data_IF_544664256566
#
_entry.id   IF_544664256566
#
_cell.length_a   1.000
_cell.length_b   1.000
_cell.length_c   1.000
_cell.angle_alpha   90.00
_cell.angle_beta   90.00
_cell.angle_gamma   90.00
#
_symmetry.space_group_name_H-M   'P 1'
#
loop_
_entity.id
_entity.type
_entity.pdbx_description
1 polymer ?
#
# COMPACT_ATOMS: atom_id res chain seq x y z
N UNK A 1 -7.53 -19.69 19.08
CA UNK A 1 -6.83 -18.48 19.04
C UNK A 1 -7.39 -17.26 18.77
N UNK A 2 -8.10 -16.54 19.50
CA UNK A 2 -8.69 -15.01 18.60
C UNK A 2 -7.97 -14.03 17.95
N UNK A 3 -7.52 -14.02 16.94
CA UNK A 3 -7.10 -12.38 16.51
C UNK A 3 -8.50 -11.27 16.68
N UNK A 4 -8.03 -10.69 18.03
CA UNK A 4 -8.65 -9.69 17.62
C UNK A 4 -8.73 -8.99 16.54
N UNK A 5 -9.78 -8.79 15.54
CA UNK A 5 -9.86 -7.80 14.51
C UNK A 5 -9.77 -6.35 15.21
N UNK A 6 -9.17 -5.72 15.16
CA UNK A 6 -9.39 -4.43 15.62
C UNK A 6 -10.12 -3.82 14.54
N UNK A 7 -11.46 -3.69 14.73
CA UNK A 7 -12.26 -2.82 14.02
C UNK A 7 -12.21 -1.09 14.07
N UNK A 8 -10.72 -0.86 13.80
CA UNK A 8 -11.20 0.66 13.57
C UNK A 8 -11.88 0.78 12.91
N UNK A 9 -13.09 1.84 13.13
CA UNK A 9 -13.68 2.98 11.95
C UNK A 9 -14.39 2.22 10.70
N UNK A 10 -14.81 0.96 10.98
CA UNK A 10 -15.36 0.37 9.33
C UNK A 10 -13.77 0.20 8.47
N UNK A 11 -12.99 0.22 8.91
CA UNK A 11 -11.85 0.03 7.55
C UNK A 11 -11.59 -1.77 8.30
N UNK A 12 -11.24 -2.52 7.33
CA UNK A 12 -11.07 -3.92 6.95
C UNK A 12 -9.81 -3.93 6.11
N UNK A 13 -8.38 -3.85 6.52
CA UNK A 13 -7.00 -3.84 5.56
C UNK A 13 -6.68 -5.37 5.01
N UNK A 14 -6.67 -4.93 3.72
CA UNK A 14 -6.61 -5.95 2.42
C UNK A 14 -5.29 -6.48 2.88
N UNK A 15 -4.75 -5.33 2.58
CA UNK A 15 -2.82 -6.01 2.43
C UNK A 15 -2.41 -5.16 2.97
N UNK A 16 -0.76 -4.75 2.53
CA UNK A 16 0.40 -4.05 3.33
C UNK A 16 1.47 -4.03 2.68
N UNK A 17 1.74 -3.08 1.76
CA UNK A 17 3.44 -2.99 1.44
C UNK A 17 4.12 -2.77 2.69
N UNK A 18 4.85 -4.36 3.37
CA UNK A 18 5.90 -3.89 4.35
C UNK A 18 7.45 -3.78 3.95
N UNK A 19 7.44 -3.56 2.76
CA UNK A 19 9.16 -3.13 2.05
C UNK A 19 8.97 -1.84 1.83
N UNK A 20 7.67 -0.61 2.19
CA UNK A 20 7.65 0.68 1.76
C UNK A 20 8.34 1.54 2.40
N UNK A 21 8.53 0.84 4.09
CA UNK A 21 8.77 1.63 4.54
C UNK A 21 10.40 1.26 5.17
N UNK A 22 10.49 0.52 4.30
CA UNK A 22 12.06 0.06 4.76
C UNK A 22 12.94 0.54 3.12
N UNK A 23 12.21 0.66 2.17
CA UNK A 23 13.40 1.41 1.13
C UNK A 23 13.01 3.07 0.68
N UNK A 24 11.79 3.03 1.17
CA UNK A 24 11.43 4.50 1.29
C UNK A 24 10.98 5.28 2.47
N UNK A 25 11.53 6.88 2.03
CA UNK A 25 11.32 7.69 3.82
C UNK A 25 10.04 8.53 3.01
N UNK A 26 8.91 8.48 3.84
CA UNK A 26 8.24 8.52 3.44
C UNK A 26 8.04 9.98 4.32
N UNK A 27 7.36 11.18 2.85
CA UNK A 27 6.98 12.41 3.22
C UNK A 27 6.01 12.89 3.55
N UNK A 28 4.80 12.08 2.84
CA UNK A 28 3.32 12.18 2.94
C UNK A 28 2.26 11.39 2.59
N UNK A 29 1.04 11.56 3.01
CA UNK A 29 0.19 10.40 2.50
C UNK A 29 -0.98 10.89 1.86
N UNK A 30 -1.98 10.10 0.66
CA UNK A 30 -3.51 10.64 0.33
C UNK A 30 -4.01 9.40 0.11
N UNK A 31 -5.64 9.03 0.82
CA UNK A 31 -6.32 8.33 0.56
C UNK A 31 -6.89 8.68 -0.78
N UNK A 32 -6.64 7.36 -2.01
CA UNK A 32 -7.25 7.09 -2.74
C UNK A 32 -8.30 6.21 -3.63
N UNK A 33 -9.02 6.64 -4.14
CA UNK A 33 -10.26 5.79 -4.22
C UNK A 33 -9.50 4.84 -5.67
N UNK A 34 -10.00 3.41 -5.87
CA UNK A 34 -9.39 2.52 -7.28
C UNK A 34 -10.19 1.93 -7.98
N UNK A 35 -10.18 2.20 -9.61
CA UNK A 35 -11.27 1.35 -10.34
C UNK A 35 -11.00 0.40 -10.61
N UNK A 36 -11.94 -0.62 -10.22
CA UNK A 36 -11.77 -2.19 -10.13
C UNK A 36 -12.97 -2.83 -10.42
N UNK A 37 -12.96 -4.05 -11.51
CA UNK A 37 -13.44 -4.75 -11.70
C UNK A 37 -14.42 -5.73 -10.63
N UNK A 38 -15.23 -6.41 -11.00
CA UNK A 38 -16.85 -7.16 -9.79
C UNK A 38 -15.20 -8.49 -9.29
N UNK A 39 -14.50 -9.21 -10.14
CA UNK A 39 -13.68 -9.92 -10.17
C UNK A 39 -12.34 -9.45 -9.00
N UNK A 40 -12.28 -8.42 -9.49
CA UNK A 40 -10.61 -7.78 -8.38
C UNK A 40 -11.53 -7.59 -6.99
N UNK A 41 -12.70 -7.12 -6.89
CA UNK A 41 -13.85 -7.11 -5.55
C UNK A 41 -13.61 -7.92 -4.68
N UNK A 42 -14.29 -8.84 -5.45
CA UNK A 42 -15.09 -10.43 -5.02
C UNK A 42 -13.66 -11.03 -4.61
N UNK A 43 -12.07 -11.10 -5.17
CA UNK A 43 -10.82 -11.46 -4.71
C UNK A 43 -10.25 -10.81 -3.70
N UNK A 44 -9.98 -9.41 -3.53
CA UNK A 44 -9.61 -8.66 -2.65
C UNK A 44 -10.66 -8.84 -1.30
N UNK A 45 -12.12 -9.58 -1.18
CA UNK A 45 -13.00 -9.91 -0.18
C UNK A 45 -12.30 -11.01 0.51
N UNK A 46 -11.54 -11.47 -0.35
CA UNK A 46 -10.90 -13.25 0.31
C UNK A 46 -9.44 -12.95 0.36
N UNK A 47 -9.13 -11.94 0.67
CA UNK A 47 -7.71 -10.43 1.00
C UNK A 47 -6.42 -11.74 0.13
N UNK A 48 -7.01 -11.62 -1.15
CA UNK A 48 -5.78 -12.34 -2.21
C UNK A 48 -5.42 -11.18 -3.00
N UNK A 49 -4.38 -10.04 -2.25
CA UNK A 49 -3.75 -9.47 -3.37
C UNK A 49 -2.17 -9.18 -2.32
N UNK A 50 -1.52 -9.09 -3.37
CA UNK A 50 0.02 -8.64 -3.21
C UNK A 50 0.11 -6.81 -3.70
N UNK A 51 0.87 -6.40 -2.54
CA UNK A 51 1.34 -4.98 -3.30
C UNK A 51 3.06 -5.11 -3.31
N UNK A 52 3.76 -5.80 -3.14
CA UNK A 52 5.16 -6.04 -3.25
C UNK A 52 6.16 -5.23 -3.92
N UNK A 53 5.57 -5.35 -5.30
CA UNK A 53 6.55 -4.13 -6.26
C UNK A 53 5.61 -3.51 -7.07
N UNK A 54 4.76 -2.45 -6.20
CA UNK A 54 3.40 -1.71 -6.57
C UNK A 54 4.14 -0.57 -6.39
N UNK A 55 3.65 0.05 -7.61
CA UNK A 55 4.26 1.84 -7.17
C UNK A 55 3.04 2.55 -8.32
N UNK A 56 2.73 4.17 -8.07
CA UNK A 56 1.63 4.85 -8.83
C UNK A 56 2.78 5.29 -9.63
N UNK A 57 2.12 5.80 -11.26
CA UNK A 57 2.67 7.11 -11.74
C UNK A 57 1.70 8.05 -12.25
N UNK A 58 2.23 9.02 -12.45
CA UNK A 58 0.90 10.23 -13.18
C UNK A 58 0.98 9.82 -14.77
N UNK A 59 -0.25 9.75 -15.18
CA UNK A 59 0.19 10.00 -16.91
C UNK A 59 -1.16 10.64 -17.50
N UNK A 60 -0.86 11.49 -18.21
CA UNK A 60 -1.82 12.85 -18.67
C UNK A 60 -2.56 13.08 -17.86
N UNK A 61 -2.57 13.27 -16.75
CA UNK A 61 -3.55 13.89 -15.53
C UNK A 61 -4.09 13.05 -14.99
N UNK A 62 -3.96 11.55 -15.27
CA UNK A 62 -4.44 10.46 -14.25
C UNK A 62 -3.24 9.96 -13.47
N UNK A 63 -3.80 8.83 -12.29
CA UNK A 63 -3.14 8.62 -11.66
C UNK A 63 -3.27 6.95 -11.81
N UNK A 64 -2.05 6.24 -12.01
CA UNK A 64 -2.34 4.73 -12.24
C UNK A 64 -1.61 3.61 -11.25
N UNK A 65 -1.96 2.63 -10.67
CA UNK A 65 -1.28 1.99 -9.99
C UNK A 65 -0.97 0.92 -11.37
N UNK A 66 0.54 0.56 -11.02
CA UNK A 66 1.18 -0.71 -11.49
C UNK A 66 1.56 -1.62 -10.33
N UNK A 67 1.92 -3.18 -11.19
CA UNK A 67 2.07 -4.06 -10.43
C UNK A 67 1.71 -4.65 -9.07
N UNK A 68 0.43 -4.05 -8.92
CA UNK A 68 -0.64 -4.49 -7.96
C UNK A 68 -1.19 -6.06 -8.49
N UNK A 69 -0.62 -6.95 -7.79
CA UNK A 69 -1.23 -8.39 -7.91
C UNK A 69 -2.18 -8.69 -7.18
N UNK A 70 -3.71 -9.05 -8.18
CA UNK A 70 -4.69 -9.23 -7.31
C UNK A 70 -5.16 -10.40 -8.18
N UNK A 71 -5.10 -11.41 -7.12
CA UNK A 71 -5.38 -12.89 -7.65
C UNK A 71 -6.63 -13.08 -8.60
N UNK A 72 -6.62 -14.17 -9.50
CA UNK A 72 -8.08 -14.02 -10.15
C UNK A 72 -9.39 -14.64 -9.24
N UNK A 73 -10.18 -14.65 -9.26
CA UNK A 73 -11.35 -14.93 -8.34
C UNK A 73 -12.31 -16.54 -8.99
N UNK A 74 -11.99 -17.40 -9.12
CA UNK A 74 -11.50 -19.10 -9.11
C UNK A 74 -13.36 -19.34 -9.53
N UNK A 75 -14.19 -18.65 -8.75
CA UNK A 75 -15.52 -19.47 -9.76
C UNK A 75 -15.96 -18.18 -10.43
N UNK A 76 -15.03 -17.36 -11.35
CA UNK A 76 -15.32 -16.87 -12.03
C UNK A 76 -14.85 -17.67 -13.78
N UNK A 77 -14.11 -18.15 -14.08
CA UNK A 77 -13.51 -19.24 -14.73
C UNK A 77 -13.07 -18.03 -15.71
N UNK A 78 -13.43 -18.35 -16.74
CA UNK A 78 -12.87 -17.35 -18.01
C UNK A 78 -13.15 -16.06 -17.62
N UNK A 79 -14.33 -15.45 -17.08
CA UNK A 79 -14.13 -13.89 -17.06
C UNK A 79 -13.57 -13.32 -16.11
N UNK A 80 -12.43 -14.20 -15.78
CA UNK A 80 -11.61 -13.53 -14.85
C UNK A 80 -10.87 -11.89 -15.43
N UNK A 81 -10.31 -11.05 -14.34
CA UNK A 81 -9.39 -9.81 -14.67
C UNK A 81 -7.72 -10.79 -14.78
N UNK A 82 -7.08 -9.78 -15.83
CA UNK A 82 -5.74 -9.69 -15.46
C UNK A 82 -5.12 -9.30 -14.51
N UNK A 83 -4.29 -10.60 -13.35
CA UNK A 83 -3.89 -10.28 -11.91
C UNK A 83 -3.03 -8.90 -12.15
N UNK A 84 -2.43 -8.47 -13.17
CA UNK A 84 -1.33 -7.07 -13.18
C UNK A 84 -1.83 -6.17 -13.62
N UNK A 85 -3.22 -6.19 -14.08
CA UNK A 85 -3.72 -5.20 -14.74
C UNK A 85 -3.55 -3.54 -14.04
N UNK A 86 -3.52 -2.73 -15.16
CA UNK A 86 -2.80 -0.93 -14.72
C UNK A 86 -4.12 -0.75 -14.28
N UNK A 87 -4.38 -0.01 -12.78
CA UNK A 87 -5.62 0.13 -12.33
C UNK A 87 -5.91 1.65 -12.26
N UNK A 88 -6.37 2.74 -12.53
CA UNK A 88 -6.56 3.79 -12.11
C UNK A 88 -7.14 4.24 -10.92
N UNK A 89 -6.23 5.19 -10.28
CA UNK A 89 -6.34 5.74 -8.86
C UNK A 89 -7.62 6.70 -9.11
N UNK A 90 -8.35 7.15 -7.97
CA UNK A 90 -9.18 8.15 -7.91
C UNK A 90 -9.33 9.17 -7.36
N UNK A 91 -8.48 10.37 -7.43
CA UNK A 91 -8.20 11.49 -6.90
C UNK A 91 -9.40 12.89 -7.09
N UNK A 92 -8.40 14.23 -6.69
CA UNK A 92 -9.30 15.22 -6.46
C UNK A 92 -8.42 15.80 -7.41
N UNK A 93 -9.08 16.56 -8.61
CA UNK A 93 -7.84 17.13 -9.39
C UNK A 93 -6.94 17.92 -8.64
N UNK A 94 -7.19 18.96 -7.66
CA UNK A 94 -6.24 19.34 -6.71
C UNK A 94 -5.07 18.39 -6.31
N UNK A 95 -5.24 17.03 -6.02
CA UNK A 95 -4.25 16.29 -5.18
C UNK A 95 -3.23 15.94 -6.71
N UNK A 96 -4.14 15.46 -7.87
CA UNK A 96 -3.68 15.31 -9.28
C UNK A 96 -2.22 16.43 -9.44
N UNK A 97 -2.59 17.36 -9.38
CA UNK A 97 -2.29 18.37 -10.09
C UNK A 97 -1.03 18.60 -8.69
N UNK A 98 -0.84 18.65 -7.57
CA UNK A 98 0.37 18.49 -6.53
C UNK A 98 0.86 17.21 -6.72
N UNK A 99 0.57 15.93 -7.03
CA UNK A 99 1.35 15.03 -7.62
C UNK A 99 2.34 14.85 -8.56
N UNK A 100 1.74 15.93 -9.89
CA UNK A 100 2.60 16.24 -10.86
C UNK A 100 3.45 17.18 -10.58
N UNK A 101 2.91 18.26 -10.01
CA UNK A 101 4.19 18.99 -9.62
C UNK A 101 5.61 18.10 -8.51
N UNK A 102 5.46 17.52 -7.74
CA UNK A 102 5.99 16.31 -6.79
C UNK A 102 7.02 15.63 -7.86
N UNK A 103 6.43 14.61 -8.74
CA UNK A 103 7.43 13.93 -9.29
C UNK A 103 7.84 14.36 -10.21
N UNK A 104 7.77 15.66 -10.87
CA UNK A 104 8.59 15.83 -11.73
C UNK A 104 9.88 16.43 -10.97
N UNK A 105 9.85 16.91 -9.44
CA UNK A 105 11.34 16.65 -9.18
C UNK A 105 11.98 15.00 -8.73
N UNK A 106 13.08 15.21 -9.25
CA UNK A 106 14.28 13.99 -9.04
C UNK A 106 13.99 13.67 -7.67
N UNK A 107 13.57 11.84 -7.39
CA UNK A 107 14.23 11.36 -6.10
C UNK A 107 12.01 11.31 -5.56
N UNK A 108 11.48 11.40 -6.11
CA UNK A 108 10.52 11.33 -5.85
C UNK A 108 9.58 9.88 -6.18
N UNK A 109 8.59 9.12 -5.92
CA UNK A 109 7.98 8.00 -6.12
C UNK A 109 6.83 8.42 -5.51
N UNK A 110 5.62 7.93 -6.28
CA UNK A 110 4.36 7.00 -5.56
C UNK A 110 4.32 5.64 -5.02
N UNK A 111 4.38 5.66 -3.88
CA UNK A 111 4.10 4.01 -3.48
C UNK A 111 3.71 3.75 -2.70
N UNK A 112 2.40 2.93 -2.81
CA UNK A 112 1.26 1.96 -2.20
C UNK A 112 1.64 1.64 -0.64
N UNK A 113 0.95 2.25 0.85
CA UNK A 113 1.26 1.50 1.60
C UNK A 113 0.22 0.70 2.57
N UNK A 114 -1.16 0.72 1.71
CA UNK A 114 -2.06 -0.57 2.04
C UNK A 114 -3.26 -0.11 1.32
N UNK A 115 -3.79 -0.91 0.79
CA UNK A 115 -5.26 -2.01 0.91
C UNK A 115 -6.08 -2.07 1.29
N UNK A 116 -7.24 -1.40 1.83
CA UNK A 116 -8.49 -1.73 2.69
C UNK A 116 -9.93 -1.40 2.05
N UNK A 117 -10.65 -2.07 2.60
CA UNK A 117 -12.25 -1.62 2.79
C UNK A 117 -12.71 -0.25 3.49
N UNK A 118 -13.14 0.46 3.39
CA UNK A 118 -13.68 2.01 3.89
C UNK A 118 -14.96 1.92 3.37
N UNK A 119 -15.99 1.37 4.75
CA UNK A 119 -17.76 1.81 4.24
C UNK A 119 -18.12 0.90 2.78
N UNK A 120 -17.44 -0.23 2.93
CA UNK A 120 -17.66 -0.98 1.49
C UNK A 120 -17.20 -1.19 0.42
N UNK A 121 -16.17 0.90 0.26
CA UNK A 121 -15.54 0.69 -0.50
C UNK A 121 -13.90 0.43 -0.59
N UNK A 122 -13.31 0.07 -1.93
CA UNK A 122 -11.56 -0.15 -1.50
C UNK A 122 -10.70 1.01 -1.63
N UNK A 123 -10.25 1.35 -0.51
CA UNK A 123 -9.14 2.63 -0.93
C UNK A 123 -7.72 2.05 -0.80
N UNK A 124 -6.90 2.80 -1.82
CA UNK A 124 -5.35 2.69 -0.99
C UNK A 124 -4.52 3.74 -0.46
N UNK A 125 -4.44 3.91 0.68
CA UNK A 125 -2.96 4.77 0.98
C UNK A 125 -2.11 5.18 -0.11
N UNK A 126 -1.50 5.97 -0.86
CA UNK A 126 -0.74 6.53 -1.69
C UNK A 126 0.11 7.13 -0.60
N UNK A 127 1.30 7.10 -1.08
CA UNK A 127 2.49 7.99 -0.27
C UNK A 127 3.13 8.40 -1.09
N UNK A 128 3.85 9.75 -0.94
CA UNK A 128 5.05 10.43 -1.46
C UNK A 128 5.63 9.90 -0.93
N UNK A 129 6.74 9.49 -1.35
CA UNK A 129 8.23 8.74 -0.80
C UNK A 129 9.47 9.55 -1.80
N UNK A 130 10.56 9.22 -0.90
CA UNK A 130 12.05 9.10 -1.68
C UNK A 130 12.40 7.66 -1.81
N UNK A 131 13.30 7.22 -2.00
CA UNK A 131 14.02 6.20 -1.60
C UNK A 131 15.43 6.71 -0.75
N UNK A 132 15.82 5.48 0.20
CA UNK A 132 16.17 5.29 1.12
C UNK A 132 18.30 5.35 0.74
N UNK A 133 18.72 5.76 0.51
CA UNK A 133 19.99 5.66 0.65
C UNK A 133 20.55 3.76 1.10
N UNK A 134 21.41 3.81 0.59
CA UNK A 134 21.98 2.07 1.70
C UNK A 134 22.59 1.71 3.03
N UNK A 135 22.78 3.08 3.14
CA UNK A 135 23.56 3.69 4.71
C UNK A 135 22.36 4.05 5.91
N UNK A 136 21.58 4.54 4.98
CA UNK A 136 19.86 5.02 5.82
C UNK A 136 19.07 3.87 5.89
N UNK A 137 19.25 2.55 5.16
CA UNK A 137 18.86 1.33 5.16
C UNK A 137 19.61 0.46 6.62
N UNK A 138 20.47 0.64 5.75
CA UNK A 138 21.32 0.00 7.81
C UNK A 138 20.68 0.69 8.83
N UNK A 139 21.03 1.79 9.32
CA UNK A 139 20.36 2.66 10.27
C UNK A 139 19.13 2.61 10.72
N UNK A 140 18.10 1.80 9.44
CA UNK A 140 16.78 1.38 10.10
C UNK A 140 16.83 -0.16 10.08
N UNK A 141 18.10 -1.30 9.89
CA UNK A 141 17.89 -2.16 10.62
C UNK A 141 18.35 -1.98 11.70
N UNK A 142 19.56 -1.24 12.10
CA UNK A 142 20.09 -1.39 13.31
C UNK A 142 18.76 -1.00 14.68
N UNK A 143 18.08 0.50 14.30
CA UNK A 143 17.33 0.77 14.64
C UNK A 143 16.00 -0.08 15.17
N UNK A 144 15.65 -0.94 14.40
CA UNK A 144 14.40 -1.98 14.75
C UNK A 144 15.53 -3.34 15.50
N UNK A 145 16.31 -3.29 15.37
CA UNK A 145 17.30 -4.70 15.82
C UNK A 145 16.93 -3.95 17.65
N UNK A 146 17.48 -3.14 17.94
CA UNK A 146 17.49 -2.63 19.24
C UNK A 146 16.40 -2.46 20.05
N UNK A 147 15.22 -2.05 19.25
CA UNK A 147 13.79 -1.65 19.49
C UNK A 147 13.21 -2.71 19.84
N UNK A 148 13.82 -4.35 18.80
CA UNK A 148 13.04 -5.27 19.51
C UNK A 148 13.76 -5.83 20.71
N UNK A 149 15.12 -5.91 20.72
CA UNK A 149 15.93 -6.10 22.12
C UNK A 149 15.33 -5.48 22.78
N UNK A 150 15.66 -4.11 23.30
CA UNK A 150 14.51 -3.68 24.20
C UNK A 150 13.30 -4.16 24.37
N UNK A 151 12.63 -4.62 23.68
CA UNK A 151 11.07 -5.14 23.84
C UNK A 151 11.10 -6.54 24.33
N UNK A 152 12.29 -7.28 24.23
CA UNK A 152 12.40 -8.42 24.47
C UNK A 152 12.92 -8.66 26.23
N UNK A 153 13.68 -7.87 26.58
CA UNK A 153 14.31 -7.31 27.60
C UNK A 153 12.85 -7.26 28.45
N UNK A 154 12.39 -6.03 28.53
CA UNK A 154 11.23 -5.68 29.18
C UNK A 154 10.06 -6.94 29.20
N UNK A 155 10.28 -7.70 28.42
CA UNK A 155 9.38 -8.70 28.52
C UNK A 155 9.56 -9.78 29.93
N UNK A 156 10.92 -10.09 29.77
CA UNK A 156 12.10 -10.91 30.88
C UNK A 156 11.46 -10.21 31.69
N UNK A 157 11.47 -9.43 32.47
CA UNK A 157 11.49 -8.29 33.73
C UNK A 157 9.39 -8.26 34.66
N UNK A 158 8.70 -8.69 33.35
CA UNK A 158 7.53 -8.56 34.22
C UNK A 158 7.39 -9.93 34.58
N UNK A 159 7.25 -9.52 36.23
CA UNK A 159 6.84 -10.77 37.18
C UNK A 159 6.01 -11.77 36.90
#
# INVERSE_FOLDING_TARGET
>A
MNKKSQQTNGIKIICKNKKARHNYHIEDTLETGVVLQGTEVKALREGKASMADCYAVVDREEVFLLHCHISPYTPAHAFNHDPMRKRKLLLHKKEIARLIGITQEKGHSLIPLKLYFKNGKVKVELAIAKGKRDYDKRDTIKKREADREIARAMKRDKP
#
